data_IF_557276800284
#
_entry.id   IF_557276800284
#
_cell.length_a   1.000
_cell.length_b   1.000
_cell.length_c   1.000
_cell.angle_alpha   90.00
_cell.angle_beta   90.00
_cell.angle_gamma   90.00
#
_symmetry.space_group_name_H-M   'P 1'
#
loop_
_entity.id
_entity.type
_entity.pdbx_description
1 polymer ?
#
# COMPACT_ATOMS: atom_id res chain seq x y z
N UNK A 1 12.03 -9.48 -25.22
CA UNK A 1 11.61 -8.23 -25.75
C UNK A 1 9.94 -8.57 -26.83
N UNK A 2 9.05 -8.31 -26.76
CA UNK A 2 8.24 -9.13 -27.81
C UNK A 2 8.61 -8.79 -29.12
N UNK A 3 7.93 -9.44 -30.07
CA UNK A 3 7.52 -9.22 -31.64
C UNK A 3 6.76 -7.77 -31.16
N UNK A 4 5.63 -7.77 -31.35
CA UNK A 4 4.51 -6.79 -31.11
C UNK A 4 5.33 -5.87 -30.51
N UNK A 5 6.34 -5.00 -29.35
CA UNK A 5 7.09 -4.46 -29.26
C UNK A 5 7.79 -3.45 -30.17
N UNK A 6 8.71 -4.56 -30.77
CA UNK A 6 9.37 -3.84 -32.04
C UNK A 6 8.49 -3.25 -33.44
N UNK A 7 7.44 -3.64 -33.72
CA UNK A 7 6.61 -3.61 -34.49
C UNK A 7 5.54 -1.84 -34.49
N UNK A 8 5.66 -1.49 -33.05
CA UNK A 8 5.14 -0.71 -32.64
C UNK A 8 5.81 0.24 -32.61
N UNK A 9 7.41 0.22 -31.96
CA UNK A 9 8.53 1.07 -32.02
C UNK A 9 8.99 1.22 -33.07
N UNK A 10 8.64 0.88 -34.66
CA UNK A 10 9.37 1.17 -35.80
C UNK A 10 8.06 2.25 -36.72
N UNK A 11 6.55 1.81 -35.82
CA UNK A 11 5.40 3.11 -36.03
C UNK A 11 5.55 3.88 -35.20
N UNK A 12 6.11 3.98 -34.25
CA UNK A 12 6.43 5.13 -33.49
C UNK A 12 7.38 6.12 -33.99
N UNK A 13 8.58 5.74 -34.52
CA UNK A 13 9.35 6.30 -35.02
C UNK A 13 9.06 6.75 -36.58
N UNK A 14 8.76 6.03 -37.16
CA UNK A 14 8.17 6.69 -38.48
C UNK A 14 7.25 7.71 -38.37
N UNK A 15 6.00 7.67 -37.38
CA UNK A 15 5.49 8.71 -37.28
C UNK A 15 6.39 9.77 -36.69
N UNK A 16 7.08 9.84 -36.03
CA UNK A 16 7.77 10.66 -35.66
C UNK A 16 9.18 11.26 -36.60
N UNK A 17 9.40 10.75 -37.62
CA UNK A 17 9.64 11.04 -38.78
C UNK A 17 8.87 12.32 -40.10
N UNK A 18 7.28 11.23 -40.07
CA UNK A 18 6.60 12.45 -40.51
C UNK A 18 5.98 13.12 -40.22
N UNK A 19 6.56 14.03 -38.96
CA UNK A 19 6.56 14.96 -38.21
C UNK A 19 4.63 14.81 -37.75
N UNK A 20 4.02 13.89 -37.39
CA UNK A 20 2.42 13.39 -37.03
C UNK A 20 2.48 13.72 -35.66
N UNK A 21 3.58 13.80 -35.09
CA UNK A 21 3.88 14.39 -33.61
C UNK A 21 3.52 16.02 -33.39
N UNK A 22 3.75 16.59 -35.10
CA UNK A 22 3.98 17.99 -34.73
C UNK A 22 3.01 19.01 -34.74
N UNK A 23 2.33 18.86 -34.71
CA UNK A 23 1.02 18.93 -34.24
C UNK A 23 -0.33 18.81 -33.71
N UNK A 24 0.24 18.51 -32.77
CA UNK A 24 -0.12 17.39 -31.46
C UNK A 24 -1.66 18.95 -30.98
N UNK A 25 -2.93 18.74 -30.33
CA UNK A 25 -3.46 19.27 -29.96
C UNK A 25 -2.55 19.13 -28.33
N UNK A 26 -2.42 20.70 -27.83
CA UNK A 26 -1.49 20.80 -26.53
C UNK A 26 -0.13 20.65 -26.81
N UNK A 27 0.31 20.48 -27.72
CA UNK A 27 1.60 21.04 -27.70
C UNK A 27 2.89 21.92 -27.51
N UNK A 28 3.26 21.88 -26.84
CA UNK A 28 3.77 23.52 -25.98
C UNK A 28 3.13 23.57 -24.47
N UNK A 29 2.13 23.03 -24.55
CA UNK A 29 1.00 24.00 -23.55
C UNK A 29 1.47 22.32 -22.21
N UNK A 30 1.48 23.24 -20.82
CA UNK A 30 2.27 22.26 -19.57
C UNK A 30 0.89 21.59 -19.99
N UNK A 31 1.55 20.64 -19.15
CA UNK A 31 0.69 18.86 -19.25
C UNK A 31 -0.37 19.55 -17.96
N UNK A 32 -1.53 19.26 -18.40
CA UNK A 32 -2.64 19.04 -17.03
C UNK A 32 -2.41 18.02 -16.24
N UNK A 33 -1.40 17.67 -15.32
CA UNK A 33 -1.08 16.82 -14.65
C UNK A 33 -1.91 16.56 -13.23
N UNK A 34 -3.12 17.67 -12.94
CA UNK A 34 -4.10 17.91 -12.05
C UNK A 34 -5.31 16.34 -12.51
N UNK A 35 -5.43 16.29 -13.25
CA UNK A 35 -6.50 15.54 -13.92
C UNK A 35 -6.35 14.08 -13.98
N UNK A 36 -6.99 13.06 -13.39
CA UNK A 36 -6.15 11.92 -13.13
C UNK A 36 -7.64 11.47 -13.73
N UNK A 37 -7.97 10.67 -15.26
CA UNK A 37 -9.05 10.48 -15.68
C UNK A 37 -9.74 9.65 -14.97
N UNK A 38 -8.90 8.21 -14.46
CA UNK A 38 -9.09 7.18 -13.45
C UNK A 38 -10.11 7.98 -12.33
N UNK A 39 -9.99 9.10 -11.82
CA UNK A 39 -10.18 9.73 -10.72
C UNK A 39 -11.59 9.60 -10.67
N UNK A 40 -12.76 8.86 -9.67
CA UNK A 40 -14.46 9.43 -9.30
C UNK A 40 -14.32 10.59 -9.71
N UNK A 41 -15.52 11.59 -10.48
CA UNK A 41 -15.63 12.51 -10.81
C UNK A 41 -15.86 13.26 -9.79
N UNK A 42 -16.65 12.74 -8.71
CA UNK A 42 -16.98 13.35 -7.40
C UNK A 42 -15.99 13.67 -6.50
N UNK A 43 -14.95 13.22 -6.53
CA UNK A 43 -13.65 13.42 -6.00
C UNK A 43 -12.59 14.30 -6.23
N UNK A 44 -12.56 14.42 -8.06
CA UNK A 44 -11.62 15.15 -8.48
C UNK A 44 -11.40 16.54 -8.23
N UNK A 45 -12.31 17.30 -8.02
CA UNK A 45 -12.45 18.77 -7.20
C UNK A 45 -11.97 18.77 -6.06
N UNK A 46 -12.16 18.22 -4.84
CA UNK A 46 -11.45 17.57 -3.46
C UNK A 46 -10.13 17.45 -3.93
N UNK A 47 -9.55 16.36 -4.51
CA UNK A 47 -8.30 15.91 -5.05
C UNK A 47 -7.36 16.98 -5.31
N UNK A 48 -7.86 17.22 -6.29
CA UNK A 48 -7.67 18.23 -7.20
C UNK A 48 -6.90 20.18 -6.62
N UNK A 49 -8.06 20.02 -5.49
CA UNK A 49 -8.23 21.62 -4.62
C UNK A 49 -7.17 21.25 -3.74
N UNK A 50 -6.18 20.02 -3.35
CA UNK A 50 -5.68 19.63 -1.81
C UNK A 50 -4.01 19.56 -2.95
N UNK A 51 -4.11 18.99 -3.64
CA UNK A 51 -2.71 18.78 -4.99
C UNK A 51 -1.87 20.21 -5.15
N UNK A 52 -3.30 21.03 -5.73
CA UNK A 52 -2.52 22.47 -5.68
C UNK A 52 -2.47 23.08 -4.85
N UNK A 53 -2.59 23.01 -3.70
CA UNK A 53 -2.08 23.91 -2.28
C UNK A 53 -1.00 23.30 -1.52
N UNK A 54 -0.44 21.96 -2.01
CA UNK A 54 0.47 21.58 -2.00
C UNK A 54 0.20 20.77 -0.86
N UNK A 55 -1.09 19.96 -0.23
CA UNK A 55 -1.48 19.05 0.44
C UNK A 55 -1.93 18.17 0.52
N UNK A 56 -1.03 16.90 0.78
CA UNK A 56 -1.89 15.59 1.33
C UNK A 56 -3.20 15.68 1.93
N UNK A 57 -4.14 15.01 1.54
CA UNK A 57 -5.36 14.84 2.55
C UNK A 57 -4.84 14.05 3.78
N UNK A 58 -4.96 14.47 5.27
CA UNK A 58 -4.54 14.37 6.27
C UNK A 58 -5.00 12.66 6.70
N UNK A 59 -5.87 12.18 6.42
CA UNK A 59 -6.74 11.44 6.22
C UNK A 59 -5.72 10.09 5.12
N UNK A 60 -5.02 10.40 4.18
CA UNK A 60 -4.55 9.74 3.36
C UNK A 60 -2.59 9.67 4.21
N UNK A 61 -2.44 10.38 4.52
CA UNK A 61 -0.86 10.40 5.06
C UNK A 61 -1.19 9.45 6.38
N UNK A 62 -2.20 9.58 7.45
CA UNK A 62 -2.19 8.76 7.95
C UNK A 62 -2.88 7.00 7.54
N UNK A 63 -3.10 6.65 6.66
CA UNK A 63 -3.22 6.05 6.32
C UNK A 63 -1.91 4.78 5.54
N UNK A 64 -1.00 5.59 5.24
CA UNK A 64 0.18 4.95 4.99
C UNK A 64 1.15 4.76 6.08
N UNK A 65 0.60 5.41 6.77
CA UNK A 65 1.61 5.45 8.61
C UNK A 65 1.25 4.47 8.96
N UNK A 66 0.11 3.87 8.72
CA UNK A 66 -1.05 3.05 9.63
C UNK A 66 -0.54 1.68 8.78
N UNK A 67 -0.59 1.94 7.44
CA UNK A 67 -0.19 1.04 6.67
C UNK A 67 1.40 -0.25 6.91
N UNK A 68 2.52 1.11 6.89
CA UNK A 68 3.66 0.86 7.28
C UNK A 68 4.12 0.20 8.48
N UNK A 69 3.28 1.18 9.46
CA UNK A 69 3.35 0.62 11.05
C UNK A 69 2.90 -1.15 11.14
N UNK A 70 1.86 -1.58 10.44
CA UNK A 70 0.93 -2.63 10.31
C UNK A 70 2.31 -3.82 9.68
N UNK A 71 2.89 -3.15 8.72
CA UNK A 71 3.82 -3.93 8.12
C UNK A 71 4.83 -4.35 9.47
N UNK A 72 5.68 -3.20 10.00
CA UNK A 72 6.35 -2.94 11.01
C UNK A 72 6.24 -4.63 11.59
N UNK A 73 5.28 -4.30 12.32
CA UNK A 73 4.89 -5.05 13.57
C UNK A 73 4.75 -6.53 12.55
N UNK A 74 4.08 -6.86 11.51
CA UNK A 74 4.05 -8.30 10.44
C UNK A 74 5.50 -8.69 10.45
N UNK A 75 6.73 -8.07 9.98
CA UNK A 75 7.59 -8.26 9.76
C UNK A 75 8.61 -9.08 10.96
N UNK A 76 8.21 -7.63 12.04
CA UNK A 76 9.04 -8.37 13.77
C UNK A 76 8.24 -9.55 14.10
N UNK A 77 6.95 -10.05 13.95
CA UNK A 77 6.61 -11.27 14.45
C UNK A 77 7.04 -12.20 13.25
N UNK A 78 6.95 -12.26 12.41
CA UNK A 78 7.60 -13.49 11.00
C UNK A 78 9.38 -13.44 11.19
N UNK A 79 9.41 -12.55 11.65
CA UNK A 79 11.16 -12.57 12.27
C UNK A 79 11.47 -13.45 13.43
N UNK A 80 10.49 -13.10 14.46
CA UNK A 80 10.39 -13.95 16.05
C UNK A 80 9.95 -15.12 15.62
N UNK A 81 9.10 -15.79 14.45
CA UNK A 81 8.81 -17.05 14.33
C UNK A 81 9.72 -17.86 13.49
N UNK A 82 10.31 -17.15 12.74
CA UNK A 82 11.70 -17.72 11.71
C UNK A 82 12.51 -17.97 12.62
N UNK A 83 12.78 -17.47 14.01
CA UNK A 83 14.22 -18.03 14.77
C UNK A 83 13.89 -19.09 15.47
N UNK A 84 12.42 -19.30 15.36
CA UNK A 84 12.24 -21.25 16.16
C UNK A 84 12.40 -21.05 17.52
N UNK A 85 12.45 -20.09 18.05
CA UNK A 85 12.79 -19.94 19.67
C UNK A 85 11.01 -20.01 19.75
N UNK A 86 10.95 -20.84 20.46
CA UNK A 86 9.19 -21.01 20.96
C UNK A 86 9.04 -20.06 22.31
N UNK A 87 9.95 -20.03 23.46
CA UNK A 87 9.95 -18.71 24.37
C UNK A 87 9.76 -17.31 23.83
N UNK A 88 11.00 -17.30 22.94
CA UNK A 88 11.00 -15.80 22.05
C UNK A 88 9.17 -15.37 21.44
N UNK A 89 8.84 -16.56 20.86
CA UNK A 89 8.17 -16.40 19.89
C UNK A 89 6.56 -16.07 21.23
N UNK A 90 6.43 -16.64 22.03
CA UNK A 90 5.09 -16.83 23.18
C UNK A 90 5.47 -15.03 23.58
N UNK A 91 6.69 -14.20 23.72
CA UNK A 91 6.99 -13.03 24.54
C UNK A 91 6.73 -12.13 23.22
N UNK A 92 7.00 -12.28 21.86
CA UNK A 92 7.01 -11.41 20.66
C UNK A 92 5.20 -11.58 20.29
N UNK A 93 4.66 -12.67 20.75
CA UNK A 93 3.29 -12.67 20.35
C UNK A 93 2.16 -11.30 21.22
N UNK A 94 2.74 -11.71 22.69
CA UNK A 94 2.03 -10.89 23.40
C UNK A 94 2.47 -9.17 22.95
N UNK A 95 3.54 -9.06 22.58
CA UNK A 95 4.15 -7.87 22.16
C UNK A 95 3.09 -7.52 20.80
N UNK A 96 2.73 -8.20 20.01
CA UNK A 96 2.68 -8.04 18.53
C UNK A 96 0.92 -7.95 18.66
N UNK A 97 0.21 -8.62 19.45
CA UNK A 97 -1.06 -8.32 20.09
C UNK A 97 -1.46 -7.00 20.83
N UNK A 98 -0.18 -6.44 21.90
CA UNK A 98 -1.06 -4.50 22.35
C UNK A 98 -0.60 -3.93 20.97
N UNK A 99 0.62 -4.43 19.93
CA UNK A 99 0.80 -3.77 19.00
C UNK A 99 -0.45 -3.61 18.24
N UNK A 100 -1.06 -4.41 17.41
CA UNK A 100 -2.51 -4.34 16.74
C UNK A 100 -3.00 -4.08 17.68
N UNK A 101 -4.07 -3.79 18.93
CA UNK A 101 -4.61 -3.52 19.66
C UNK A 101 -4.47 -1.51 19.48
N UNK A 102 -3.11 -1.27 19.55
CA UNK A 102 -2.91 -0.02 19.33
C UNK A 102 -3.07 0.78 17.67
N UNK A 103 -2.83 -0.40 16.75
CA UNK A 103 -3.02 -0.26 15.30
C UNK A 103 -4.84 0.06 15.25
N UNK A 104 -5.76 -0.38 15.96
CA UNK A 104 -7.18 -0.62 15.91
C UNK A 104 -7.49 0.65 16.35
N UNK A 105 -6.79 1.43 17.23
CA UNK A 105 -7.20 2.64 17.86
C UNK A 105 -7.35 3.44 16.96
N UNK A 106 -5.87 3.39 16.14
CA UNK A 106 -5.57 4.13 15.42
C UNK A 106 -6.38 4.12 14.11
N UNK A 107 -6.93 2.61 13.99
CA UNK A 107 -7.47 2.58 12.56
C UNK A 107 -9.08 3.18 12.84
N UNK A 108 -9.63 3.46 13.91
CA UNK A 108 -10.84 3.78 14.68
C UNK A 108 -10.67 5.49 14.46
N UNK A 109 -9.79 5.69 14.65
CA UNK A 109 -9.59 7.51 14.87
C UNK A 109 -9.31 8.15 13.22
N UNK A 110 -8.74 6.98 12.10
CA UNK A 110 -8.29 6.70 11.25
C UNK A 110 -9.82 7.02 10.47
N UNK A 111 -10.65 5.70 10.67
CA UNK A 111 -12.38 5.64 10.13
C UNK A 111 -13.33 6.97 10.35
N UNK A 112 -13.22 7.42 11.79
CA UNK A 112 -13.72 9.05 11.70
C UNK A 112 -13.35 9.89 11.23
N UNK A 113 -12.20 10.52 10.38
CA UNK A 113 -11.93 11.20 9.44
C UNK A 113 -11.61 11.28 8.46
N UNK A 114 -11.92 9.96 7.73
CA UNK A 114 -12.15 9.52 6.57
C UNK A 114 -13.50 10.19 6.17
N UNK A 115 -13.98 10.98 4.84
CA UNK A 115 -15.35 11.66 4.34
C UNK A 115 -16.12 10.23 3.93
N UNK A 116 -15.63 8.81 3.62
CA UNK A 116 -16.39 8.41 3.10
C UNK A 116 -16.34 6.79 3.81
N UNK A 117 -17.12 5.54 3.85
CA UNK A 117 -16.78 4.31 4.75
C UNK A 117 -16.29 3.66 3.19
N UNK A 118 -15.84 3.79 2.27
CA UNK A 118 -15.14 2.99 0.72
C UNK A 118 -13.83 3.53 1.25
N UNK A 119 -13.31 4.20 2.23
CA UNK A 119 -11.99 4.60 2.51
C UNK A 119 -11.96 3.98 3.99
N UNK A 120 -12.73 3.26 4.97
CA UNK A 120 -12.53 2.94 5.82
C UNK A 120 -11.44 1.38 5.74
N UNK A 121 -11.12 1.34 7.00
CA UNK A 121 -10.18 0.29 7.25
C UNK A 121 -10.87 -1.22 8.14
N UNK A 122 -10.26 -1.65 8.10
CA UNK A 122 -11.41 -2.61 8.95
C UNK A 122 -10.43 -3.59 9.85
N UNK A 123 -10.93 -3.15 11.14
CA UNK A 123 -9.71 -3.36 12.49
C UNK A 123 -9.08 -4.64 12.10
N UNK A 124 -7.61 -5.03 12.39
CA UNK A 124 -7.18 -6.11 12.16
C UNK A 124 -7.23 -7.32 13.77
N UNK A 125 -7.69 -8.46 13.29
CA UNK A 125 -7.72 -9.61 14.15
C UNK A 125 -6.48 -10.45 14.61
N UNK A 126 -6.02 -10.12 15.68
CA UNK A 126 -4.45 -10.68 16.57
C UNK A 126 -4.63 -12.47 16.15
N UNK A 127 -5.74 -12.74 16.15
CA UNK A 127 -5.90 -14.60 15.96
C UNK A 127 -5.50 -14.67 15.03
N UNK A 128 -6.19 -14.19 13.73
CA UNK A 128 -6.05 -14.10 12.62
C UNK A 128 -4.82 -13.87 11.76
N UNK A 129 -4.21 -12.81 12.28
CA UNK A 129 -2.67 -12.45 11.67
C UNK A 129 -1.49 -13.39 12.47
N UNK A 130 -1.57 -13.92 13.52
CA UNK A 130 -0.87 -15.09 14.09
C UNK A 130 -0.96 -16.22 13.35
N UNK A 131 -2.37 -16.73 13.16
CA UNK A 131 -2.42 -17.67 12.47
C UNK A 131 -1.86 -17.97 10.60
N UNK A 132 -1.88 -16.16 10.47
CA UNK A 132 -1.60 -16.07 8.82
C UNK A 132 0.05 -16.59 8.88
N UNK A 133 0.47 -15.98 10.01
CA UNK A 133 2.15 -15.87 10.29
C UNK A 133 2.83 -16.92 9.71
N UNK A 134 2.01 -18.22 10.87
CA UNK A 134 2.56 -19.48 11.11
C UNK A 134 1.81 -20.33 10.05
N UNK A 135 1.04 -19.62 9.02
CA UNK A 135 0.67 -20.89 8.12
C UNK A 135 1.31 -20.47 6.59
N UNK A 136 1.42 -19.07 6.40
CA UNK A 136 2.48 -18.47 5.27
C UNK A 136 3.63 -18.51 5.39
N UNK A 137 4.23 -19.02 6.41
CA UNK A 137 6.05 -19.40 6.39
C UNK A 137 6.12 -20.85 6.36
N UNK A 138 6.35 -21.62 5.42
CA UNK A 138 6.37 -23.03 5.68
C UNK A 138 7.09 -24.04 6.04
N UNK A 139 7.45 -23.31 7.58
CA UNK A 139 8.21 -24.27 8.41
C UNK A 139 7.99 -23.94 9.88
N UNK A 140 7.06 -24.76 10.77
CA UNK A 140 6.69 -25.30 12.19
C UNK A 140 8.29 -25.12 12.50
N UNK A 141 8.86 -24.41 13.25
CA UNK A 141 10.12 -24.46 13.83
C UNK A 141 9.54 -25.90 14.87
N UNK A 142 10.41 -26.73 14.64
CA UNK A 142 10.17 -28.43 15.00
C UNK A 142 10.84 -28.22 16.40
N UNK A 143 9.66 -28.83 17.71
CA UNK A 143 9.60 -28.82 18.81
C UNK A 143 11.62 -29.04 19.14
N UNK A 144 12.40 -28.54 19.46
CA UNK A 144 13.92 -28.87 20.34
C UNK A 144 13.76 -29.85 21.09
N UNK A 145 13.83 -31.46 20.50
CA UNK A 145 14.10 -32.55 21.45
C UNK A 145 15.57 -31.76 22.13
N UNK A 146 14.77 -31.39 23.23
CA UNK A 146 16.27 -31.49 24.27
C UNK A 146 15.59 -32.45 25.85
N UNK A 147 15.64 -33.32 25.83
CA UNK A 147 17.15 -34.07 26.51
C UNK A 147 17.18 -33.57 28.28
#
# INVERSE_FOLDING_TARGET
MSLFGKIADEYIKHAMQDGAFDNLPGKGQPLKLDENPHEPAEWRTAYGMLRSNGYSLPWLELRKEIEEAIEVARSAARSAWQTGDFEFWEKQKVVFQQRIEALNQRIFHYNLQAPSPQFHRQPLDPVREIDAIQSGDGAQPSPAKGR
#
